data_IF_375188090434
#
_entry.id   IF_375188090434
#
_cell.length_a   1.000
_cell.length_b   1.000
_cell.length_c   1.000
_cell.angle_alpha   90.00
_cell.angle_beta   90.00
_cell.angle_gamma   90.00
#
_symmetry.space_group_name_H-M   'P 1'
#
loop_
_entity.id
_entity.type
_entity.pdbx_description
1 polymer ?
#
# COMPACT_ATOMS: atom_id res chain seq x y z
N UNK A 1 -13.55 18.37 -1.95
CA UNK A 1 -12.80 18.89 -0.50
C UNK A 1 -11.42 19.69 -0.92
N UNK A 2 -10.87 19.90 -1.78
CA UNK A 2 -10.05 21.26 -2.30
C UNK A 2 -8.64 20.74 -1.54
N UNK A 3 -8.62 19.99 -0.69
CA UNK A 3 -7.09 19.43 -0.46
C UNK A 3 -6.13 19.09 -1.82
N UNK A 4 -4.94 19.02 -1.16
CA UNK A 4 -3.61 18.53 -2.23
C UNK A 4 -3.00 18.73 -1.57
N UNK A 5 -2.23 17.31 -1.74
CA UNK A 5 -0.68 16.78 -1.15
C UNK A 5 0.12 16.75 -2.01
N UNK A 6 1.11 17.56 -1.93
CA UNK A 6 2.36 17.74 -2.78
C UNK A 6 3.49 17.54 -2.09
N UNK A 7 4.25 15.97 -2.62
CA UNK A 7 5.44 15.44 -2.02
C UNK A 7 6.50 15.40 -2.90
N UNK A 8 7.78 15.62 -2.79
CA UNK A 8 9.32 16.03 -3.49
C UNK A 8 9.84 14.31 -3.62
N UNK A 9 10.78 14.17 -4.33
CA UNK A 9 11.40 12.87 -4.97
C UNK A 9 11.63 12.13 -3.69
N UNK A 10 12.28 12.73 -2.30
CA UNK A 10 12.61 12.45 -1.33
C UNK A 10 11.36 11.70 -0.66
N UNK A 11 10.09 11.30 -1.23
CA UNK A 11 9.11 10.69 -0.37
C UNK A 11 8.76 9.13 -1.23
N UNK A 12 8.36 7.95 -0.15
CA UNK A 12 8.65 7.25 -0.66
C UNK A 12 7.39 6.86 -0.95
N UNK A 13 6.52 6.46 -2.42
CA UNK A 13 5.30 5.94 -2.90
C UNK A 13 4.65 4.50 -1.54
N UNK A 14 5.55 3.84 -1.25
CA UNK A 14 5.40 2.63 -0.51
C UNK A 14 4.89 3.29 0.84
N UNK A 15 5.67 3.68 1.34
CA UNK A 15 5.80 4.37 2.87
C UNK A 15 4.48 4.96 2.81
N UNK A 16 3.96 6.29 1.70
CA UNK A 16 2.99 7.24 1.97
C UNK A 16 1.39 6.44 1.86
N UNK A 17 1.52 5.28 0.92
CA UNK A 17 0.39 4.07 1.00
C UNK A 17 -0.10 3.82 2.21
N UNK A 18 1.16 3.17 2.69
CA UNK A 18 1.25 2.34 4.35
C UNK A 18 0.43 3.24 5.19
N UNK A 19 1.15 4.74 5.35
CA UNK A 19 0.19 5.69 5.93
C UNK A 19 -1.36 6.14 5.64
N UNK A 20 -1.53 6.36 4.39
CA UNK A 20 -2.91 6.41 4.16
C UNK A 20 -3.57 5.36 4.07
N UNK A 21 -3.26 3.57 4.00
CA UNK A 21 -4.12 2.99 4.47
C UNK A 21 -3.88 2.89 6.11
N UNK A 22 -3.13 2.94 6.70
CA UNK A 22 -3.45 2.57 8.63
C UNK A 22 -4.20 3.92 8.70
N UNK A 23 -4.63 5.13 8.46
CA UNK A 23 -5.29 5.90 8.52
C UNK A 23 -7.03 5.20 8.29
N UNK A 24 -7.51 4.95 6.99
CA UNK A 24 -8.34 4.20 6.60
C UNK A 24 -8.77 2.91 7.69
N UNK A 25 -8.13 1.93 8.09
CA UNK A 25 -8.26 0.64 8.13
C UNK A 25 -8.26 1.45 9.72
N UNK A 26 -7.92 2.89 10.64
CA UNK A 26 -8.07 3.06 11.71
C UNK A 26 -9.64 3.82 11.97
N UNK A 27 -9.87 4.82 10.85
CA UNK A 27 -10.96 4.96 10.64
C UNK A 27 -12.57 4.07 10.06
N UNK A 28 -11.86 2.80 9.86
CA UNK A 28 -12.73 2.10 9.07
C UNK A 28 -14.39 1.61 10.71
N UNK A 29 -15.58 1.45 9.86
CA UNK A 29 -16.73 1.64 10.85
C UNK A 29 -16.81 0.26 11.02
N UNK A 30 -16.02 -0.44 10.52
CA UNK A 30 -16.42 -2.31 10.59
C UNK A 30 -17.25 -3.23 10.47
N UNK A 31 -18.39 -2.31 9.70
CA UNK A 31 -19.54 -2.80 9.20
C UNK A 31 -19.51 -3.85 7.97
N UNK A 32 -19.02 -3.47 6.88
CA UNK A 32 -18.56 -4.01 5.75
C UNK A 32 -17.27 -4.97 5.57
N UNK A 33 -17.69 -6.52 5.37
CA UNK A 33 -16.26 -7.31 5.06
C UNK A 33 -14.97 -6.81 4.68
N UNK A 34 -15.32 -6.13 3.40
CA UNK A 34 -14.79 -6.05 2.40
C UNK A 34 -13.69 -4.79 2.89
N UNK A 35 -14.11 -3.68 3.42
CA UNK A 35 -13.65 -2.66 4.10
C UNK A 35 -12.83 -2.94 5.33
N UNK A 36 -13.54 -3.63 6.33
CA UNK A 36 -12.69 -4.18 7.60
C UNK A 36 -11.44 -4.97 7.50
N UNK A 37 -11.55 -5.70 6.78
CA UNK A 37 -10.86 -7.13 6.55
C UNK A 37 -9.26 -6.41 5.17
N UNK A 38 -10.28 -5.74 4.11
CA UNK A 38 -9.23 -5.29 3.19
C UNK A 38 -8.16 -4.06 3.88
N UNK A 39 -8.78 -3.04 4.26
CA UNK A 39 -7.68 -2.17 5.08
C UNK A 39 -6.93 -2.42 5.97
N UNK A 40 -7.39 -3.58 6.52
CA UNK A 40 -6.30 -4.27 8.01
C UNK A 40 -5.22 -5.02 6.88
N UNK A 41 -5.86 -6.14 5.81
CA UNK A 41 -4.65 -7.05 5.50
C UNK A 41 -3.90 -6.14 4.38
N UNK A 42 -4.50 -5.07 3.41
CA UNK A 42 -3.30 -4.26 2.58
C UNK A 42 -2.53 -3.52 3.65
N UNK A 43 -2.74 -3.04 4.62
CA UNK A 43 -2.00 -2.20 5.56
C UNK A 43 -0.93 -3.47 5.63
N UNK A 44 -0.97 -4.62 6.43
CA UNK A 44 0.10 -5.49 6.75
C UNK A 44 0.83 -5.93 5.81
N UNK A 45 0.69 -6.13 4.76
CA UNK A 45 1.24 -6.35 3.31
C UNK A 45 2.12 -5.20 2.66
N UNK A 46 1.78 -3.80 2.78
CA UNK A 46 2.30 -2.47 2.65
C UNK A 46 3.24 -2.57 4.02
N UNK A 47 2.88 -2.76 5.10
CA UNK A 47 4.10 -3.01 6.32
C UNK A 47 5.06 -3.73 5.78
N UNK A 48 5.06 -5.22 5.21
CA UNK A 48 6.16 -5.82 4.90
C UNK A 48 6.63 -5.30 3.74
N UNK A 49 6.59 -5.12 2.48
CA UNK A 49 7.21 -4.36 1.38
C UNK A 49 7.85 -3.20 2.01
N UNK A 50 7.46 -2.70 3.17
CA UNK A 50 7.91 -1.53 3.62
C UNK A 50 9.37 -1.84 4.46
N UNK A 51 9.19 -3.33 5.38
CA UNK A 51 10.34 -3.85 5.78
C UNK A 51 11.02 -4.76 5.21
N UNK A 52 11.26 -4.92 3.64
CA UNK A 52 11.90 -5.50 3.13
C UNK A 52 11.51 -7.53 2.53
N UNK A 53 10.37 -7.87 3.17
CA UNK A 53 9.72 -8.56 3.51
C UNK A 53 8.66 -9.39 2.22
N UNK A 54 8.23 -8.25 1.40
CA UNK A 54 7.23 -8.23 0.49
C UNK A 54 7.70 -9.33 -0.72
N UNK A 55 6.43 -9.90 -1.23
CA UNK A 55 7.27 -11.02 -2.44
C UNK A 55 6.03 -10.10 -3.82
N UNK A 56 6.56 -10.63 -4.61
CA UNK A 56 5.22 -10.19 -6.13
C UNK A 56 3.73 -11.01 -5.88
N UNK A 57 3.91 -12.49 -4.87
CA UNK A 57 2.29 -12.49 -4.55
C UNK A 57 1.59 -11.76 -4.04
N UNK A 58 2.51 -10.69 -2.90
CA UNK A 58 1.99 -9.40 -2.27
C UNK A 58 1.34 -8.40 -2.89
N UNK A 59 1.71 -8.31 -4.22
CA UNK A 59 0.70 -7.39 -4.86
C UNK A 59 -0.36 -8.12 -5.93
N UNK A 60 -0.23 -8.92 -6.42
CA UNK A 60 -1.35 -9.57 -6.59
C UNK A 60 -2.51 -9.67 -5.52
N UNK A 61 -2.50 -9.86 -4.25
CA UNK A 61 -3.30 -9.73 -3.26
C UNK A 61 -4.06 -8.46 -2.99
N UNK A 62 -2.85 -7.37 -3.27
CA UNK A 62 -3.15 -6.27 -2.79
C UNK A 62 -3.82 -5.44 -3.92
N UNK A 63 -3.62 -6.03 -4.91
CA UNK A 63 -4.81 -5.69 -6.25
C UNK A 63 -6.26 -6.29 -6.10
N UNK A 64 -6.43 -7.46 -5.92
CA UNK A 64 -7.65 -8.13 -5.59
C UNK A 64 -8.47 -7.80 -4.32
N UNK A 65 -7.83 -7.28 -3.23
CA UNK A 65 -8.30 -6.61 -2.15
C UNK A 65 -8.59 -4.94 -2.39
N UNK A 66 -7.72 -4.32 -3.07
CA UNK A 66 -8.67 -2.97 -3.99
C UNK A 66 -9.58 -3.14 -4.56
N UNK A 67 -9.70 -4.27 -5.72
CA UNK A 67 -11.18 -4.59 -6.57
C UNK A 67 -11.84 -4.53 -6.01
N UNK A 68 -12.36 -5.19 -4.52
CA UNK A 68 -13.14 -5.88 -3.71
C UNK A 68 -13.62 -4.80 -2.93
N UNK A 69 -12.56 -4.04 -2.22
CA UNK A 69 -12.64 -3.14 -1.28
C UNK A 69 -13.73 -1.69 -2.37
N UNK A 70 -13.19 -1.30 -3.92
CA UNK A 70 -13.90 -0.26 -5.22
C UNK A 70 -15.41 -1.56 -4.97
N UNK A 71 -15.72 -2.40 -4.90
CA UNK A 71 -17.23 -3.01 -5.85
C UNK A 71 -17.68 -3.38 -4.54
N UNK A 72 -17.25 -4.16 -3.54
CA UNK A 72 -18.13 -4.76 -2.62
C UNK A 72 -18.29 -3.88 -1.30
N UNK A 73 -17.30 -2.94 -1.15
CA UNK A 73 -17.64 -1.95 0.18
C UNK A 73 -19.41 -1.13 0.04
N UNK A 74 -19.41 -0.96 1.40
CA UNK A 74 -20.98 -0.50 1.56
C UNK A 74 -21.29 1.00 1.29
N UNK A 75 -19.79 1.56 1.49
CA UNK A 75 -20.02 3.26 1.38
C UNK A 75 -18.70 3.44 1.10
N UNK A 76 -18.51 4.76 1.06
CA UNK A 76 -17.47 5.46 0.01
C UNK A 76 -16.13 5.55 0.69
N UNK A 77 -16.13 5.22 2.06
CA UNK A 77 -14.50 5.17 2.73
C UNK A 77 -14.19 4.13 2.21
N UNK A 78 -14.87 3.02 2.39
CA UNK A 78 -14.39 1.71 2.15
C UNK A 78 -14.02 1.37 0.44
N UNK A 79 -14.59 2.27 -0.49
CA UNK A 79 -14.81 2.34 -1.93
C UNK A 79 -13.07 3.02 -1.80
N UNK A 80 -13.23 4.39 -1.38
CA UNK A 80 -11.74 5.38 -1.29
C UNK A 80 -10.61 4.94 -0.85
N UNK A 81 -10.41 3.90 0.08
CA UNK A 81 -9.27 3.27 0.43
C UNK A 81 -8.48 2.56 -0.27
N UNK A 82 -8.81 1.51 -1.45
CA UNK A 82 -8.29 1.40 -2.18
C UNK A 82 -7.09 2.58 -3.37
N UNK A 83 -7.46 3.37 -3.30
CA UNK A 83 -6.74 4.63 -3.97
C UNK A 83 -5.55 4.72 -3.96
N UNK A 84 -4.99 4.61 -2.60
CA UNK A 84 -3.64 4.68 -2.84
C UNK A 84 -2.85 3.47 -2.93
N UNK A 85 -3.23 2.22 -2.90
CA UNK A 85 -2.94 0.88 -3.41
C UNK A 85 -2.78 0.81 -5.19
N UNK A 86 -4.02 1.32 -6.04
CA UNK A 86 -4.60 1.62 -7.01
C UNK A 86 -3.12 2.30 -8.00
N UNK A 87 -3.09 3.49 -7.57
CA UNK A 87 -2.44 4.71 -8.23
C UNK A 87 -1.27 4.10 -7.90
N UNK A 88 -0.27 4.02 -6.71
CA UNK A 88 1.01 3.76 -6.67
C UNK A 88 1.34 1.93 -7.66
N UNK A 89 0.42 1.40 -7.73
CA UNK A 89 0.71 0.46 -8.87
C UNK A 89 0.72 0.89 -10.63
N UNK A 90 0.09 1.59 -10.73
CA UNK A 90 -0.14 2.31 -11.50
C UNK A 90 0.74 3.47 -12.23
N UNK A 91 1.27 3.89 -11.59
CA UNK A 91 1.59 5.26 -11.55
C UNK A 91 3.39 5.55 -11.10
N UNK A 92 3.93 4.52 -10.23
CA UNK A 92 4.92 3.67 -9.78
C UNK A 92 5.27 2.51 -9.96
N UNK A 93 5.33 2.01 -10.72
CA UNK A 93 5.45 0.25 -10.68
C UNK A 93 7.04 -0.13 -10.35
N UNK A 94 7.94 0.85 -11.01
CA UNK A 94 9.03 0.20 -11.27
C UNK A 94 9.76 1.15 -9.64
N UNK A 95 9.23 1.48 -8.65
CA UNK A 95 9.52 1.65 -7.33
C UNK A 95 9.07 1.01 -6.31
N UNK A 96 7.93 0.53 -6.31
CA UNK A 96 6.95 -0.84 -5.79
C UNK A 96 7.77 -2.38 -6.64
N UNK A 97 7.97 -2.22 -7.49
CA UNK A 97 8.87 -3.35 -7.94
C UNK A 97 10.20 -3.23 -7.31
N UNK A 98 11.13 -2.06 -7.12
CA UNK A 98 12.39 -2.33 -6.80
C UNK A 98 12.50 -2.31 -4.91
N UNK A 99 11.26 -2.41 -4.00
CA UNK A 99 11.02 -2.41 -2.84
C UNK A 99 10.90 -3.99 -2.81
N UNK A 100 10.87 -5.06 -3.95
CA UNK A 100 10.42 -6.30 -3.76
C UNK A 100 11.12 -7.17 -4.45
N UNK A 101 12.08 -6.98 -5.55
CA UNK A 101 13.26 -7.68 -6.40
C UNK A 101 14.02 -7.51 -5.62
N UNK A 102 14.56 -6.05 -5.65
CA UNK A 102 15.95 -5.37 -5.02
C UNK A 102 15.85 -5.66 -3.78
N UNK A 103 15.28 -5.21 -2.50
CA UNK A 103 14.80 -5.11 -1.27
C UNK A 103 15.12 -4.08 -1.08
N UNK A 104 15.34 -2.76 -1.68
CA UNK A 104 15.54 -1.24 -1.53
C UNK A 104 14.47 -0.20 -1.92
N UNK A 105 14.22 0.80 -1.39
CA UNK A 105 13.67 1.77 -1.04
C UNK A 105 14.48 2.73 -2.04
N UNK A 106 14.33 3.35 -2.91
CA UNK A 106 14.69 4.34 -3.88
C UNK A 106 14.74 5.98 -3.05
N UNK A 107 13.72 6.15 -2.28
CA UNK A 107 14.27 7.39 -1.78
C UNK A 107 14.43 7.32 -0.06
N UNK A 108 14.84 5.99 0.13
CA UNK A 108 15.64 5.49 1.99
C UNK A 108 14.93 5.73 2.90
N UNK A 109 13.52 5.81 3.17
CA UNK A 109 12.48 6.39 4.04
C UNK A 109 12.39 5.13 4.88
N UNK A 110 12.36 3.86 4.00
CA UNK A 110 11.39 2.39 4.65
C UNK A 110 12.99 1.75 5.47
N UNK A 111 12.29 1.40 6.13
CA UNK A 111 13.12 0.23 7.32
C UNK A 111 13.62 -0.89 7.02
N UNK A 112 14.42 -0.80 5.77
CA UNK A 112 14.67 -2.08 4.82
C UNK A 112 15.34 -3.14 5.71
N UNK A 113 15.87 -4.27 6.15
CA UNK A 113 16.80 -4.89 6.95
C UNK A 113 17.96 -4.94 5.77
N UNK A 114 19.30 -4.99 5.76
CA UNK A 114 19.52 -5.06 4.08
C UNK A 114 20.11 -6.75 4.09
N UNK A 115 18.89 -7.17 3.44
CA UNK A 115 18.67 -8.96 2.66
C UNK A 115 20.42 -9.01 1.70
N UNK A 116 20.96 -9.77 2.53
CA UNK A 116 22.25 -10.11 1.64
C UNK A 116 21.67 -10.88 -0.04
N UNK A 117 21.73 -10.08 -1.00
CA UNK A 117 20.96 -10.72 -1.67
C UNK A 117 22.75 -11.83 -2.15
N UNK A 118 22.69 -12.93 -1.96
CA UNK A 118 23.95 -13.44 -2.93
C UNK A 118 24.16 -13.62 -4.69
N UNK A 119 24.93 -13.37 -4.81
CA UNK A 119 25.08 -12.55 -5.91
C UNK A 119 25.18 -14.27 -7.28
#
# INVERSE_FOLDING_TARGET
SGALLICDENTCVIDLAKVLMNFFRFESCGKCTPCRIGTQRSYEILQRISEGTGTLDDLVTLQELGENMVQLSNCGLGQTASVAIRDIMKHFPAEVEAHIRLGICPAGVCSMEKVHVPA
#
